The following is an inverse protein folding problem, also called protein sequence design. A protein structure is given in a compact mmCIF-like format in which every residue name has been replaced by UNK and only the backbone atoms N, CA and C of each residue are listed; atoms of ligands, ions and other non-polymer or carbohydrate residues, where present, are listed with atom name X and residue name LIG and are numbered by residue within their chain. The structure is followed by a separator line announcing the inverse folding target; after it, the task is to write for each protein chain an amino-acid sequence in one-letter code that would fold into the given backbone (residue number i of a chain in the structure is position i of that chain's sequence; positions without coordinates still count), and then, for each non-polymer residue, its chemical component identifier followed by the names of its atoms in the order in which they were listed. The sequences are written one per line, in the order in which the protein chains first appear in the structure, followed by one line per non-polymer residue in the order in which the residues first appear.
data_IF_117725626658
#
_entry.id   IF_117725626658
#
_cell.length_a   1.000
_cell.length_b   1.000
_cell.length_c   1.000
_cell.angle_alpha   90.00
_cell.angle_beta   90.00
_cell.angle_gamma   90.00
#
_symmetry.space_group_name_H-M   'P 1'
#
loop_
_entity.id
_entity.type
_entity.pdbx_description
1 polymer ?
#
# COMPACT_ATOMS: atom_id res chain seq x y z
N UNK A 1 26.47 -4.65 65.98
CA UNK A 1 25.05 -4.66 66.31
C UNK A 1 24.94 -5.76 65.11
N UNK A 2 23.95 -6.73 65.52
CA UNK A 2 23.20 -7.83 64.89
C UNK A 2 21.50 -7.10 64.67
N UNK A 3 20.58 -6.90 64.12
CA UNK A 3 19.71 -7.30 63.99
C UNK A 3 18.91 -8.02 62.90
N UNK A 4 18.42 -9.14 62.67
CA UNK A 4 17.56 -10.08 62.43
C UNK A 4 16.25 -9.67 62.90
N UNK A 5 15.24 -9.59 61.56
CA UNK A 5 14.10 -10.18 61.49
C UNK A 5 13.43 -10.30 60.13
N UNK A 6 13.74 -11.36 59.40
CA UNK A 6 12.63 -12.83 59.43
C UNK A 6 11.21 -11.99 58.63
N UNK A 7 10.51 -12.63 57.51
CA UNK A 7 9.47 -13.16 57.30
C UNK A 7 8.75 -12.57 56.30
N UNK A 8 8.21 -12.46 55.27
CA UNK A 8 6.84 -12.75 54.85
C UNK A 8 6.58 -12.96 53.16
N UNK A 9 7.11 -14.61 52.90
CA UNK A 9 6.14 -15.40 52.00
C UNK A 9 4.78 -14.88 52.03
N UNK A 10 4.20 -14.48 50.98
CA UNK A 10 2.98 -14.06 50.70
C UNK A 10 2.23 -13.96 49.20
N UNK A 11 1.63 -14.97 49.16
CA UNK A 11 1.05 -15.32 47.67
C UNK A 11 -0.18 -14.57 47.32
N UNK A 12 -0.62 -14.05 46.59
CA UNK A 12 -1.20 -12.93 46.30
C UNK A 12 -1.88 -13.53 45.34
N UNK A 13 -2.84 -14.68 45.25
CA UNK A 13 -4.05 -14.99 44.48
C UNK A 13 -4.91 -13.60 44.00
N UNK A 14 -4.60 -13.66 42.69
CA UNK A 14 -5.95 -12.20 42.29
C UNK A 14 -6.45 -13.24 41.25
N UNK A 15 -7.60 -13.39 41.94
CA UNK A 15 -8.77 -13.87 41.18
C UNK A 15 -9.18 -13.88 40.01
N UNK A 16 -9.68 -15.21 39.57
CA UNK A 16 -10.09 -15.87 38.17
C UNK A 16 -11.63 -14.57 38.12
N UNK A 17 -11.37 -13.49 36.96
CA UNK A 17 -12.40 -12.94 36.10
C UNK A 17 -12.89 -14.06 35.48
N UNK A 18 -14.35 -14.61 36.09
CA UNK A 18 -14.47 -15.74 34.86
C UNK A 18 -15.16 -14.65 33.41
N UNK A 19 -14.63 -14.00 33.35
CA UNK A 19 -14.79 -13.00 31.39
C UNK A 19 -13.19 -12.49 31.58
N UNK A 20 -12.16 -13.38 31.38
CA UNK A 20 -10.58 -13.12 31.68
C UNK A 20 -10.03 -12.84 29.84
N UNK A 21 -10.48 -11.06 29.39
CA UNK A 21 -10.09 -10.64 28.75
C UNK A 21 -8.96 -9.86 29.11
N UNK A 22 -7.75 -9.52 28.27
CA UNK A 22 -6.62 -9.27 28.60
C UNK A 22 -6.24 -7.66 27.70
N UNK A 23 -6.04 -6.57 28.12
CA UNK A 23 -5.62 -5.51 27.62
C UNK A 23 -3.83 -5.32 27.21
N UNK A 24 -3.58 -5.77 26.06
CA UNK A 24 -2.38 -5.61 25.49
C UNK A 24 -1.81 -4.78 24.61
N UNK A 25 -1.58 -3.41 24.96
CA UNK A 25 -1.36 -2.80 24.44
C UNK A 25 -0.31 -2.63 23.11
N UNK A 26 1.05 -3.41 23.67
CA UNK A 26 2.41 -3.98 23.22
C UNK A 26 1.69 -4.42 21.79
N UNK A 27 1.39 -5.52 21.78
CA UNK A 27 0.68 -6.27 20.89
C UNK A 27 -0.36 -5.30 19.80
N UNK A 28 -1.12 -4.63 20.25
CA UNK A 28 -1.98 -3.46 19.19
C UNK A 28 -0.96 -2.84 18.78
N UNK A 29 -0.18 -2.43 18.99
CA UNK A 29 0.90 -1.35 18.70
C UNK A 29 1.90 -2.27 17.61
N UNK A 30 1.73 -3.46 17.69
CA UNK A 30 2.29 -3.86 16.98
C UNK A 30 1.50 -4.90 15.63
N UNK A 31 0.32 -4.21 15.41
CA UNK A 31 -0.13 -4.24 14.22
C UNK A 31 0.02 -2.91 13.26
N UNK A 32 -0.03 -3.57 11.52
CA UNK A 32 0.20 -2.54 10.95
C UNK A 32 -0.74 -1.85 10.88
N UNK A 33 -0.74 0.01 10.51
CA UNK A 33 -1.56 0.48 10.63
C UNK A 33 -1.62 1.34 9.02
N UNK A 34 -2.49 2.07 8.73
CA UNK A 34 -2.63 2.35 7.78
C UNK A 34 -1.55 3.40 7.20
N UNK A 35 -1.05 4.39 8.06
CA UNK A 35 -0.25 5.36 7.77
C UNK A 35 1.27 4.53 7.61
N UNK A 36 1.52 3.42 7.96
CA UNK A 36 2.96 3.01 7.78
C UNK A 36 2.77 1.92 6.88
N UNK A 37 1.75 1.80 6.43
CA UNK A 37 1.67 1.04 5.25
C UNK A 37 0.70 1.43 3.81
N UNK A 38 0.77 2.54 3.90
CA UNK A 38 0.17 3.14 2.54
C UNK A 38 1.48 3.93 1.69
N UNK A 39 1.15 3.66 0.19
CA UNK A 39 1.38 4.40 -1.02
C UNK A 39 1.36 5.91 -0.98
N UNK A 40 2.09 6.83 -1.26
CA UNK A 40 1.83 8.32 -1.45
C UNK A 40 2.23 8.65 -2.47
N UNK A 41 1.60 9.56 -3.15
CA UNK A 41 2.37 10.41 -4.26
C UNK A 41 1.78 12.04 -4.48
N UNK A 42 0.60 12.76 -2.96
CA UNK A 42 0.69 13.86 -3.16
C UNK A 42 1.45 14.83 -2.40
N UNK A 43 1.13 16.33 -2.81
CA UNK A 43 1.44 17.53 -2.34
C UNK A 43 0.82 17.94 -0.95
N UNK A 44 -0.15 17.78 -0.72
CA UNK A 44 -0.50 18.26 0.95
C UNK A 44 -1.51 16.97 1.62
N UNK A 45 -1.26 15.86 1.88
CA UNK A 45 -2.08 14.91 2.89
C UNK A 45 -1.03 15.30 4.02
N UNK A 46 -2.14 16.20 4.93
CA UNK A 46 -1.67 16.26 6.27
C UNK A 46 -1.24 14.92 6.65
N UNK A 47 -0.31 14.65 7.46
CA UNK A 47 0.21 14.24 8.84
C UNK A 47 -0.66 13.79 9.80
N UNK A 48 -1.91 13.28 9.42
CA UNK A 48 -2.87 13.51 10.94
C UNK A 48 -3.76 12.28 10.60
N UNK A 49 -3.22 11.00 11.75
CA UNK A 49 -3.95 9.90 12.14
C UNK A 49 -5.00 9.44 11.37
N UNK A 50 -4.32 7.84 10.58
CA UNK A 50 -5.02 6.76 10.26
C UNK A 50 -6.39 6.16 10.58
N UNK A 51 -6.91 7.26 10.62
CA UNK A 51 -8.44 6.81 11.13
C UNK A 51 -9.51 8.28 10.68
N UNK A 52 -8.92 9.64 10.47
CA UNK A 52 -9.35 11.01 10.53
C UNK A 52 -9.70 11.48 8.93
N UNK A 53 -8.73 11.21 8.22
CA UNK A 53 -8.68 11.20 6.89
C UNK A 53 -10.15 10.33 6.02
N UNK A 54 -11.53 10.15 6.34
CA UNK A 54 -12.19 9.38 5.91
C UNK A 54 -13.11 10.26 5.43
N UNK A 55 -13.41 10.16 4.20
CA UNK A 55 -14.24 9.99 2.95
C UNK A 55 -14.08 12.04 2.66
N UNK A 56 -13.51 13.25 3.26
CA UNK A 56 -13.95 14.42 2.60
C UNK A 56 -12.69 15.33 1.53
N UNK A 57 -11.04 14.82 2.02
CA UNK A 57 -10.18 15.31 1.03
C UNK A 57 -10.24 14.44 -0.52
N UNK A 58 -10.54 13.10 -0.52
CA UNK A 58 -10.59 12.67 -2.19
C UNK A 58 -11.72 13.09 -3.05
N UNK A 59 -12.89 13.46 -2.41
CA UNK A 59 -14.12 14.03 -3.37
C UNK A 59 -13.53 15.80 -4.30
N UNK A 60 -12.60 16.17 -3.28
CA UNK A 60 -12.54 17.58 -4.15
C UNK A 60 -11.45 17.39 -4.80
N UNK A 61 -10.29 16.63 -4.81
CA UNK A 61 -9.68 15.95 -5.80
C UNK A 61 -10.23 15.53 -6.92
N UNK A 62 -11.23 14.42 -6.73
CA UNK A 62 -12.49 14.25 -7.96
C UNK A 62 -12.73 15.21 -8.90
N UNK A 63 -13.04 16.60 -8.24
CA UNK A 63 -13.61 17.37 -9.41
C UNK A 63 -12.61 18.26 -10.09
N UNK A 64 -11.32 18.14 -9.44
CA UNK A 64 -9.81 18.82 -10.59
C UNK A 64 -9.28 17.66 -11.38
N UNK A 65 -9.83 16.63 -11.57
CA UNK A 65 -9.17 15.65 -12.40
C UNK A 65 -9.73 15.48 -13.88
N UNK A 66 -11.26 16.27 -13.96
CA UNK A 66 -11.98 16.54 -14.91
C UNK A 66 -10.71 17.52 -16.08
N UNK A 67 -10.07 17.08 -16.86
CA UNK A 67 -9.16 17.51 -18.32
C UNK A 67 -8.36 18.48 -17.82
N UNK A 68 -7.99 19.28 -16.34
CA UNK A 68 -6.91 19.76 -16.67
C UNK A 68 -5.20 19.25 -16.12
N UNK A 69 -5.47 18.27 -15.25
CA UNK A 69 -4.24 17.51 -14.81
C UNK A 69 -3.09 16.89 -15.48
N UNK A 70 -2.13 16.38 -15.51
CA UNK A 70 -0.95 15.86 -16.33
C UNK A 70 -1.43 14.58 -16.49
N UNK A 71 -2.05 14.28 -17.71
CA UNK A 71 -2.99 12.93 -17.85
C UNK A 71 -2.14 11.54 -17.54
N UNK A 72 -0.62 12.01 -17.69
CA UNK A 72 0.10 10.96 -16.90
C UNK A 72 0.99 10.59 -15.90
N UNK A 73 0.25 11.30 -15.00
CA UNK A 73 -0.27 11.28 -13.25
C UNK A 73 -1.24 10.72 -12.70
N UNK A 74 -2.09 11.08 -13.66
CA UNK A 74 -3.80 10.63 -13.36
C UNK A 74 -4.20 9.34 -13.26
N UNK A 75 -3.40 8.64 -14.13
CA UNK A 75 -3.14 6.87 -14.23
C UNK A 75 -2.40 5.89 -12.72
N UNK A 76 -1.68 7.04 -12.80
CA UNK A 76 -0.91 6.48 -11.09
C UNK A 76 -1.36 6.79 -10.17
N UNK A 77 -2.32 8.17 -9.86
CA UNK A 77 -3.30 8.09 -8.65
C UNK A 77 -4.13 7.18 -8.66
N UNK A 78 -4.69 7.01 -9.52
CA UNK A 78 -6.00 6.27 -9.52
C UNK A 78 -5.56 4.96 -8.86
N UNK A 79 -4.57 4.63 -9.19
CA UNK A 79 -3.65 2.98 -8.73
C UNK A 79 -3.50 3.22 -7.63
N UNK A 80 -2.91 4.23 -7.28
CA UNK A 80 -2.68 3.97 -5.56
C UNK A 80 -3.71 4.81 -4.76
N UNK A 81 -4.91 5.35 -5.12
CA UNK A 81 -5.99 5.59 -4.57
C UNK A 81 -6.30 3.93 -4.65
N UNK A 82 -6.85 3.28 -5.45
CA UNK A 82 -7.71 1.94 -5.30
C UNK A 82 -6.81 1.50 -4.21
N UNK A 83 -5.24 1.26 -4.37
CA UNK A 83 -4.61 0.37 -3.51
C UNK A 83 -4.91 0.67 -2.16
N UNK A 84 -4.48 2.14 -1.71
CA UNK A 84 -4.71 2.26 -0.25
C UNK A 84 -6.49 2.31 0.39
N UNK A 85 -7.56 2.00 -0.67
CA UNK A 85 -8.91 1.97 -0.35
C UNK A 85 -9.04 0.36 -0.15
N UNK A 86 -8.17 0.07 -0.70
CA UNK A 86 -8.22 -1.80 -0.55
C UNK A 86 -7.81 -2.05 0.91
N UNK A 87 -6.39 -1.19 0.61
CA UNK A 87 -5.38 -1.70 2.09
C UNK A 87 -6.51 -1.01 3.14
N UNK A 88 -7.22 -0.02 3.54
CA UNK A 88 -7.47 0.82 4.38
C UNK A 88 -8.57 -0.23 4.92
N UNK A 89 -9.16 -0.79 3.81
CA UNK A 89 -10.84 -1.89 3.74
C UNK A 89 -10.12 -2.94 4.67
N UNK A 90 -9.09 -3.68 4.42
CA UNK A 90 -8.59 -4.96 4.94
C UNK A 90 -7.96 -4.90 6.39
N UNK A 91 -7.53 -3.37 6.64
CA UNK A 91 -6.90 -3.17 7.86
C UNK A 91 -8.36 -2.39 8.94
N UNK A 92 -9.63 -2.54 8.48
CA UNK A 92 -10.55 -2.21 9.35
C UNK A 92 -11.34 -2.94 10.42
N UNK A 93 -11.25 -4.58 9.88
CA UNK A 93 -11.20 -5.79 10.52
C UNK A 93 -10.33 -5.35 11.63
N UNK A 94 -9.20 -5.27 11.60
CA UNK A 94 -8.07 -5.45 12.47
C UNK A 94 -7.89 -4.29 13.69
N UNK A 95 -8.30 -3.16 13.39
CA UNK A 95 -8.69 -1.86 13.88
C UNK A 95 -9.89 -2.37 14.97
N UNK A 96 -10.96 -2.76 14.39
CA UNK A 96 -12.23 -2.82 15.47
C UNK A 96 -11.93 -3.99 16.14
N UNK A 97 -11.23 -5.22 15.81
CA UNK A 97 -11.33 -6.08 16.72
C UNK A 97 -10.69 -6.25 18.29
N UNK A 98 -9.26 -5.29 17.57
CA UNK A 98 -8.27 -4.61 18.67
C UNK A 98 -9.01 -3.53 19.75
N UNK A 99 -10.35 -3.21 19.66
CA UNK A 99 -11.34 -2.32 20.69
C UNK A 99 -11.77 -3.16 21.63
N UNK A 100 -11.17 -4.39 21.45
CA UNK A 100 -12.16 -5.11 22.27
C UNK A 100 -10.63 -6.40 22.87
N UNK A 101 -10.97 -6.42 24.62
CA UNK A 101 -9.90 -7.49 25.07
C UNK A 101 -9.93 -8.42 24.47
N UNK A 102 -8.56 -8.92 24.47
CA UNK A 102 -8.42 -10.39 23.53
C UNK A 102 -8.55 -11.45 24.90
N UNK A 103 -8.77 -12.82 24.43
CA UNK A 103 -8.60 -13.99 25.17
C UNK A 103 -7.17 -14.48 25.06
N UNK A 104 -6.57 -14.41 26.02
CA UNK A 104 -5.10 -15.21 26.18
C UNK A 104 -4.91 -16.23 26.10
N UNK A 105 -4.19 -16.69 24.79
CA UNK A 105 -3.77 -18.52 24.89
C UNK A 105 -2.22 -18.85 25.34
N UNK A 106 -1.95 -20.11 25.58
CA UNK A 106 -0.68 -20.52 25.82
C UNK A 106 0.59 -20.42 24.65
N UNK A 107 1.25 -20.01 24.91
CA UNK A 107 2.62 -19.16 24.00
C UNK A 107 2.32 -17.94 22.92
N UNK A 108 2.08 -17.28 24.26
CA UNK A 108 1.96 -15.67 23.89
C UNK A 108 1.38 -15.43 22.69
N UNK A 109 0.40 -16.19 22.63
CA UNK A 109 -0.76 -15.95 21.50
C UNK A 109 -2.51 -15.10 22.57
N UNK A 110 -2.76 -14.08 21.64
CA UNK A 110 -4.04 -13.22 22.12
C UNK A 110 -5.04 -13.42 20.42
N UNK A 111 -5.84 -13.99 21.38
CA UNK A 111 -7.12 -13.91 20.20
C UNK A 111 -7.98 -12.85 20.23
N UNK A 112 -8.41 -12.09 19.73
CA UNK A 112 -9.72 -11.18 19.12
C UNK A 112 -10.80 -11.53 18.52
N UNK A 113 -12.21 -11.21 19.38
CA UNK A 113 -13.10 -11.72 18.73
C UNK A 113 -13.62 -13.16 19.24
N UNK A 114 -14.45 -13.83 18.42
CA UNK A 114 -15.20 -13.47 16.92
C UNK A 114 -15.95 -12.07 16.80
N UNK A 115 -15.93 -11.37 16.02
CA UNK A 115 -17.05 -10.38 15.53
C UNK A 115 -17.24 -10.16 14.26
N UNK A 116 -19.08 -10.20 14.08
CA UNK A 116 -19.26 -9.67 12.90
C UNK A 116 -19.32 -8.90 12.45
N UNK A 117 -19.01 -8.24 11.26
CA UNK A 117 -18.91 -7.00 10.70
C UNK A 117 -19.46 -7.59 8.86
N UNK A 118 -20.60 -6.48 8.25
CA UNK A 118 -21.05 -6.49 7.69
C UNK A 118 -21.24 -7.53 6.50
N UNK A 119 -20.77 -8.66 6.38
CA UNK A 119 -20.43 -9.60 5.21
C UNK A 119 -20.11 -11.19 5.94
N UNK A 120 -19.65 -10.90 6.72
CA UNK A 120 -18.30 -12.07 7.57
C UNK A 120 -18.12 -11.87 9.20
N UNK A 121 -18.00 -13.13 9.50
CA UNK A 121 -17.80 -12.80 11.33
C UNK A 121 -15.91 -13.22 10.94
N UNK A 122 -15.21 -12.21 11.65
CA UNK A 122 -13.29 -12.25 11.72
C UNK A 122 -13.15 -12.32 13.30
N UNK A 123 -11.74 -12.87 13.14
CA UNK A 123 -10.91 -13.46 14.25
C UNK A 123 -9.55 -12.79 13.59
N UNK A 124 -9.24 -12.12 14.84
CA UNK A 124 -7.66 -12.06 15.12
C UNK A 124 -7.03 -12.90 15.76
N UNK A 125 -5.74 -12.69 15.41
CA UNK A 125 -4.95 -13.72 16.25
C UNK A 125 -3.61 -13.31 16.17
N UNK A 126 -2.83 -13.04 17.89
CA UNK A 126 -1.81 -12.29 17.36
C UNK A 126 -0.59 -13.22 18.55
N UNK A 127 0.42 -13.90 17.83
CA UNK A 127 1.20 -14.19 18.38
C UNK A 127 2.81 -13.08 18.51
N UNK A 128 3.01 -13.04 20.40
CA UNK A 128 3.93 -12.43 20.53
C UNK A 128 5.30 -13.38 19.89
N UNK A 129 6.13 -12.58 19.15
CA UNK A 129 7.50 -13.49 19.29
C UNK A 129 8.83 -12.88 19.96
N UNK A 130 10.11 -13.58 19.69
CA UNK A 130 11.38 -12.95 20.73
C UNK A 130 11.96 -11.89 19.96
N UNK A 131 12.32 -10.60 20.30
CA UNK A 131 13.04 -9.87 20.16
C UNK A 131 11.91 -8.69 19.09
N UNK A 132 10.85 -8.56 20.01
CA UNK A 132 9.73 -7.81 19.60
C UNK A 132 9.19 -8.29 17.89
N UNK A 133 8.96 -8.71 17.95
CA UNK A 133 8.81 -9.36 16.67
C UNK A 133 7.53 -10.16 17.07
N UNK A 134 6.52 -9.50 16.52
CA UNK A 134 5.12 -10.10 16.43
C UNK A 134 4.45 -9.94 15.08
N UNK A 135 3.18 -11.64 14.86
CA UNK A 135 3.33 -11.98 14.03
C UNK A 135 1.63 -12.36 14.14
N UNK A 136 0.72 -11.90 12.74
CA UNK A 136 -0.83 -12.13 13.35
C UNK A 136 -1.57 -12.60 11.93
N UNK A 137 -2.30 -13.24 12.03
CA UNK A 137 -3.84 -13.52 11.47
C UNK A 137 -4.79 -12.83 11.78
N UNK A 138 -5.55 -12.49 10.51
CA UNK A 138 -7.25 -12.68 10.57
C UNK A 138 -7.94 -13.41 9.43
N UNK A 139 -8.55 -14.13 10.14
CA UNK A 139 -9.46 -15.11 9.92
C UNK A 139 -11.04 -14.65 9.44
N UNK A 140 -11.57 -15.22 8.37
CA UNK A 140 -13.25 -14.87 8.25
C UNK A 140 -13.86 -15.94 7.97
N UNK A 141 -15.41 -16.17 8.70
CA UNK A 141 -15.72 -17.33 8.21
C UNK A 141 -17.69 -16.57 8.01
N UNK A 142 -18.00 -17.34 7.19
CA UNK A 142 -19.75 -16.88 6.93
C UNK A 142 -20.41 -16.33 7.78
N UNK A 143 -21.07 -15.29 7.24
CA UNK A 143 -22.09 -14.58 8.79
C UNK A 143 -22.79 -15.37 9.10
N UNK A 144 -22.98 -15.40 10.93
CA UNK A 144 -23.85 -16.24 11.73
C UNK A 144 -23.61 -17.71 11.47
N UNK A 145 -22.62 -18.26 10.71
CA UNK A 145 -22.21 -19.67 11.11
C UNK A 145 -21.39 -19.66 12.19
N UNK A 146 -21.62 -20.97 12.94
CA UNK A 146 -20.97 -21.40 14.12
C UNK A 146 -19.80 -22.49 13.92
N UNK A 147 -19.63 -23.11 12.75
CA UNK A 147 -18.48 -23.51 12.54
C UNK A 147 -17.55 -23.12 12.84
N UNK A 148 -16.40 -23.24 13.65
CA UNK A 148 -14.62 -22.87 14.13
C UNK A 148 -14.09 -23.42 12.77
N UNK A 149 -14.56 -24.72 11.23
CA UNK A 149 -13.84 -25.10 10.98
C UNK A 149 -13.73 -24.56 9.23
N UNK A 150 -14.87 -23.47 9.61
CA UNK A 150 -15.09 -22.55 8.46
C UNK A 150 -14.25 -21.37 8.03
N UNK A 151 -13.00 -21.07 9.13
CA UNK A 151 -12.79 -20.11 9.12
C UNK A 151 -11.58 -20.09 8.16
N UNK A 152 -11.32 -19.06 6.87
CA UNK A 152 -10.80 -19.05 6.19
C UNK A 152 -9.61 -17.65 6.68
N UNK A 153 -7.98 -18.12 5.70
CA UNK A 153 -7.06 -16.76 6.24
C UNK A 153 -7.17 -16.07 5.05
N UNK A 154 -7.96 -14.68 5.78
CA UNK A 154 -7.69 -13.35 4.78
C UNK A 154 -6.83 -12.62 4.71
N UNK A 155 -6.42 -12.62 5.56
CA UNK A 155 -4.71 -11.66 5.85
C UNK A 155 -4.05 -12.00 7.34
N UNK A 156 -3.28 -11.82 6.87
CA UNK A 156 -1.76 -12.44 7.49
C UNK A 156 -0.27 -11.06 7.82
N UNK A 157 -0.08 -11.15 8.60
CA UNK A 157 1.44 -9.98 8.67
C UNK A 157 2.28 -10.45 9.97
N UNK A 158 3.58 -9.55 9.95
CA UNK A 158 4.48 -9.86 10.78
C UNK A 158 4.96 -7.99 10.86
N UNK A 159 5.27 -8.12 12.51
CA UNK A 159 5.88 -6.27 12.39
C UNK A 159 7.16 -6.90 13.80
N UNK A 160 8.33 -6.63 13.62
CA UNK A 160 9.44 -6.48 14.23
C UNK A 160 9.62 -4.75 14.72
N UNK A 161 8.86 -4.34 15.64
CA UNK A 161 8.88 -3.09 16.01
C UNK A 161 10.27 -2.57 16.25
N UNK A 162 10.00 -0.81 15.93
CA UNK A 162 11.64 -0.31 16.32
C UNK A 162 11.44 0.62 17.17
N UNK A 163 10.41 0.94 18.31
CA UNK A 163 10.37 1.40 18.87
C UNK A 163 9.45 2.33 19.13
N UNK A 164 8.74 2.78 18.31
CA UNK A 164 7.20 3.51 18.04
C UNK A 164 5.75 2.30 17.92
N UNK A 165 4.83 2.95 18.30
CA UNK A 165 3.66 2.25 17.59
C UNK A 165 3.52 2.21 16.22
N UNK A 166 3.39 1.13 15.38
CA UNK A 166 2.87 0.35 14.25
C UNK A 166 4.44 0.61 13.45
N UNK A 167 5.38 0.87 13.83
CA UNK A 167 6.44 0.98 13.07
C UNK A 167 7.30 -0.08 13.73
N UNK A 168 8.47 -0.10 12.36
CA UNK A 168 9.69 -0.97 12.12
C UNK A 168 9.40 -1.67 11.08
N UNK A 169 9.89 -3.08 10.99
CA UNK A 169 10.19 -3.75 9.44
C UNK A 169 8.93 -4.71 9.49
N UNK A 170 8.51 -5.04 8.59
CA UNK A 170 7.22 -6.29 8.20
C UNK A 170 6.92 -6.40 7.09
N UNK A 171 5.92 -7.64 6.67
CA UNK A 171 5.14 -8.04 5.83
C UNK A 171 3.50 -8.27 6.38
N UNK A 172 2.99 -7.66 5.23
CA UNK A 172 1.22 -7.99 5.44
C UNK A 172 0.75 -8.44 4.21
N UNK A 173 -0.22 -9.57 3.78
CA UNK A 173 -0.28 -10.65 2.56
C UNK A 173 -2.15 -10.37 2.81
N UNK A 174 -2.85 -9.75 2.03
CA UNK A 174 -4.18 -9.98 1.77
C UNK A 174 -4.79 -10.97 0.58
N UNK A 175 -5.67 -11.88 1.34
CA UNK A 175 -6.33 -12.72 0.17
C UNK A 175 -7.70 -12.37 -0.36
N UNK A 176 -8.49 -11.43 -1.18
CA UNK A 176 -9.48 -11.20 -1.98
C UNK A 176 -10.40 -12.07 -2.08
N UNK A 177 -9.96 -13.13 -2.91
CA UNK A 177 -10.45 -14.55 -2.97
C UNK A 177 -11.04 -15.37 -1.88
N UNK A 178 -9.72 -15.63 -0.53
CA UNK A 178 -10.37 -16.05 0.66
C UNK A 178 -11.68 -15.32 1.36
N UNK A 179 -11.58 -14.28 1.14
CA UNK A 179 -12.63 -12.91 2.01
C UNK A 179 -14.39 -14.02 1.02
N UNK A 180 -14.12 -13.30 -1.06
CA UNK A 180 -15.02 -13.71 -1.29
C UNK A 180 -15.62 -15.06 -0.77
N UNK A 181 -14.96 -16.25 -0.69
CA UNK A 181 -15.42 -17.15 -0.49
C UNK A 181 -15.88 -17.49 0.95
N UNK A 182 -15.79 -16.47 1.93
CA UNK A 182 -16.99 -16.66 2.66
C UNK A 182 -17.67 -15.47 2.90
N UNK A 183 -17.58 -14.65 2.06
CA UNK A 183 -18.64 -13.19 1.96
C UNK A 183 -18.70 -13.27 0.48
N UNK A 184 -19.85 -14.28 -0.18
CA UNK A 184 -19.50 -13.26 -1.63
C UNK A 184 -20.07 -12.79 -2.45
N UNK A 185 -21.02 -11.46 -1.64
CA UNK A 185 -21.29 -10.28 -1.63
C UNK A 185 -20.00 -9.42 -2.37
N UNK A 186 -18.98 -9.99 -1.49
CA UNK A 186 -17.34 -9.31 -1.62
C UNK A 186 -16.92 -9.40 -3.16
N UNK A 187 -17.32 -7.79 -4.33
CA UNK A 187 -17.00 -8.25 -5.49
C UNK A 187 -15.52 -7.93 -5.80
N UNK A 188 -14.23 -7.34 -4.68
CA UNK A 188 -12.59 -7.93 -5.42
C UNK A 188 -12.32 -9.04 -5.01
N UNK A 189 -11.07 -9.34 -5.39
CA UNK A 189 -10.40 -10.65 -6.18
C UNK A 189 -9.42 -10.27 -6.08
N UNK A 190 -8.54 -11.47 -6.08
CA UNK A 190 -6.84 -11.67 -6.11
C UNK A 190 -6.32 -11.27 -4.76
N UNK A 191 -4.88 -11.06 -4.48
CA UNK A 191 -3.80 -11.01 -3.72
C UNK A 191 -3.08 -10.04 -3.38
N UNK A 192 -3.02 -9.03 -2.34
CA UNK A 192 -1.97 -8.19 -2.42
C UNK A 192 -1.06 -8.40 -1.13
N UNK A 193 -0.01 -8.58 -1.70
CA UNK A 193 1.38 -8.80 -0.89
C UNK A 193 2.72 -7.28 -0.41
N UNK A 194 2.89 -7.60 0.63
CA UNK A 194 3.68 -6.69 0.95
C UNK A 194 4.56 -6.41 1.90
N UNK A 195 5.81 -5.78 1.58
CA UNK A 195 6.77 -5.44 2.86
C UNK A 195 6.57 -4.21 2.75
N UNK A 196 7.06 -3.81 4.39
CA UNK A 196 7.52 -1.85 4.54
C UNK A 196 8.57 -2.26 5.66
N UNK A 197 8.80 -1.11 5.29
CA UNK A 197 10.52 -0.64 6.36
C UNK A 197 10.15 0.94 6.67
N UNK A 198 9.88 1.36 8.22
CA UNK A 198 10.19 2.67 8.82
C UNK A 198 11.98 3.19 9.31
N UNK A 199 12.35 4.26 9.07
CA UNK A 199 13.42 4.76 9.07
C UNK A 199 13.58 6.03 9.75
N UNK A 200 14.10 6.02 10.56
CA UNK A 200 14.67 7.51 11.41
C UNK A 200 13.17 8.14 11.71
N UNK A 201 13.36 9.60 11.59
CA UNK A 201 12.29 10.48 11.85
C UNK A 201 10.88 10.45 10.74
N UNK A 202 9.68 8.81 10.55
CA UNK A 202 9.16 8.60 10.00
C UNK A 202 8.91 8.37 8.39
N UNK A 203 10.63 8.59 8.07
CA UNK A 203 10.64 7.80 6.20
C UNK A 203 10.01 6.31 6.49
N UNK A 204 9.66 6.05 5.29
CA UNK A 204 9.05 4.82 5.17
C UNK A 204 9.20 4.15 3.67
N UNK A 205 9.58 2.59 3.37
CA UNK A 205 10.14 2.25 2.23
C UNK A 205 9.12 1.36 1.82
N UNK A 206 8.34 1.12 1.12
CA UNK A 206 7.22 0.01 0.73
C UNK A 206 7.41 -0.66 -0.48
N UNK A 207 6.81 -1.59 -0.68
CA UNK A 207 7.26 -2.88 -1.83
C UNK A 207 6.05 -3.80 -1.88
N UNK A 208 4.80 -3.94 -2.62
CA UNK A 208 3.72 -4.46 -2.85
C UNK A 208 4.02 -5.09 -4.32
N UNK A 209 3.38 -6.51 -4.24
CA UNK A 209 3.05 -7.27 -5.16
C UNK A 209 1.55 -7.65 -5.16
N UNK A 210 0.84 -7.62 -6.52
CA UNK A 210 -0.10 -7.70 -6.70
C UNK A 210 -0.31 -9.06 -7.49
N UNK A 211 -1.35 -9.83 -7.26
CA UNK A 211 -1.97 -11.53 -8.51
C UNK A 211 -3.18 -11.39 -8.63
N UNK A 212 -3.47 -11.07 -9.78
CA UNK A 212 -4.42 -11.03 -10.67
C UNK A 212 -5.43 -9.93 -9.26
N UNK A 213 -4.76 -9.01 -8.52
CA UNK A 213 -5.65 -8.01 -7.67
C UNK A 213 -6.46 -6.73 -8.10
N UNK A 214 -7.89 -6.79 -7.74
CA UNK A 214 -8.86 -6.02 -7.52
C UNK A 214 -9.57 -5.46 -6.64
N UNK A 215 -9.61 -4.61 -6.71
CA UNK A 215 -10.56 -4.36 -5.06
C UNK A 215 -12.10 -4.53 -5.22
N UNK A 216 -12.48 -3.63 -6.48
CA UNK A 216 -13.42 -3.75 -7.46
C UNK A 216 -13.30 -4.01 -8.81
N UNK A 217 -13.91 -5.18 -9.53
CA UNK A 217 -13.80 -5.66 -11.09
C UNK A 217 -14.77 -4.31 -11.64
N UNK A 218 -15.52 -4.08 -11.11
CA UNK A 218 -16.25 -2.84 -12.08
C UNK A 218 -16.39 -1.69 -12.17
N UNK A 219 -14.97 -0.97 -11.37
CA UNK A 219 -14.29 0.09 -11.58
C UNK A 219 -12.19 0.16 -11.58
N UNK A 220 -12.03 -1.04 -11.62
CA UNK A 220 -10.70 -1.50 -11.87
C UNK A 220 -10.17 -2.93 -11.97
N UNK A 221 -9.77 -2.29 -13.25
CA UNK A 221 -9.52 -3.68 -13.79
C UNK A 221 -7.97 -4.56 -12.77
N UNK A 222 -7.93 -6.50 -13.01
CA UNK A 222 -7.15 -6.87 -12.34
C UNK A 222 -5.99 -6.37 -12.33
N UNK A 223 -5.08 -6.15 -11.39
CA UNK A 223 -3.52 -6.09 -12.21
C UNK A 223 -2.58 -6.91 -11.36
N UNK A 224 -1.56 -7.54 -12.14
CA UNK A 224 -0.74 -8.97 -11.41
C UNK A 224 0.69 -7.94 -11.62
N UNK A 225 1.89 -7.59 -11.00
CA UNK A 225 2.52 -6.41 -10.62
C UNK A 225 3.63 -5.94 -9.25
N UNK A 226 4.25 -5.39 -9.27
CA UNK A 226 4.85 -4.95 -8.35
C UNK A 226 4.35 -3.25 -8.22
N UNK A 227 4.41 -2.52 -7.13
CA UNK A 227 4.14 -1.07 -6.50
C UNK A 227 4.96 -0.67 -5.87
N UNK A 228 6.29 -0.15 -5.90
CA UNK A 228 6.94 0.30 -4.94
C UNK A 228 6.94 1.86 -4.40
N UNK A 229 7.35 2.02 -3.45
CA UNK A 229 7.65 3.54 -3.32
C UNK A 229 8.54 3.70 -2.12
N UNK A 230 8.68 5.07 -1.85
CA UNK A 230 9.00 5.48 -0.38
C UNK A 230 8.65 7.02 0.02
N UNK A 231 8.73 7.29 0.87
CA UNK A 231 8.50 8.85 1.81
C UNK A 231 9.72 9.05 2.44
N UNK A 232 10.39 10.34 1.96
CA UNK A 232 11.65 10.87 2.93
C UNK A 232 10.97 11.92 4.19
N UNK A 233 11.43 11.95 5.32
CA UNK A 233 11.34 12.84 6.32
C UNK A 233 12.68 13.28 6.75
N UNK A 234 12.41 14.89 6.84
CA UNK A 234 11.91 15.56 7.16
C UNK A 234 11.27 16.27 5.60
N UNK A 235 11.96 15.87 4.93
CA UNK A 235 11.37 16.70 3.57
C UNK A 235 10.46 16.33 2.46
N UNK A 236 9.54 15.35 2.71
CA UNK A 236 8.52 14.91 2.08
C UNK A 236 8.66 14.48 1.38
N UNK A 237 10.03 14.23 0.64
CA UNK A 237 9.75 13.74 -1.14
C UNK A 237 9.32 12.85 -1.18
N UNK A 238 8.28 12.27 -2.19
CA UNK A 238 7.70 10.68 -2.19
C UNK A 238 8.48 10.47 -3.74
N UNK A 239 8.53 8.78 -3.91
CA UNK A 239 8.42 8.33 -5.24
C UNK A 239 8.06 7.29 -5.11
N UNK A 240 7.34 6.84 -6.19
CA UNK A 240 6.66 5.63 -6.21
C UNK A 240 6.56 4.91 -8.10
N UNK A 241 6.59 3.93 -7.56
CA UNK A 241 6.28 3.10 -9.10
C UNK A 241 5.54 2.24 -9.52
N UNK A 242 4.47 2.91 -10.01
CA UNK A 242 3.13 1.71 -10.32
C UNK A 242 2.82 1.21 -11.73
N UNK A 243 2.09 0.09 -11.72
CA UNK A 243 1.39 -0.41 -12.84
C UNK A 243 0.04 -0.45 -12.82
N UNK A 244 -0.80 0.06 -13.83
CA UNK A 244 -1.73 0.36 -14.09
C UNK A 244 -2.57 0.18 -15.63
N UNK A 245 -4.05 -0.29 -16.01
CA UNK A 245 -4.15 -0.17 -16.95
C UNK A 245 -5.06 1.47 -17.36
N UNK A 246 -4.98 1.92 -18.35
CA UNK A 246 -5.06 3.13 -18.10
C UNK A 246 -5.79 3.67 -20.00
N UNK A 247 -6.01 4.86 -20.37
CA UNK A 247 -6.42 5.00 -21.50
C UNK A 247 -5.39 6.07 -21.89
N UNK A 248 -4.15 6.39 -22.21
CA UNK A 248 -3.58 7.07 -22.54
C UNK A 248 -4.27 8.04 -23.87
N UNK A 249 -4.33 9.54 -23.16
CA UNK A 249 -4.89 10.51 -24.17
C UNK A 249 -3.80 10.47 -25.72
N UNK A 250 -4.58 10.67 -27.12
CA UNK A 250 -4.27 10.19 -28.05
C UNK A 250 -3.87 9.14 -28.55
N UNK A 251 -4.80 7.88 -27.53
CA UNK A 251 -4.79 6.61 -28.69
C UNK A 251 -6.08 6.34 -29.06
N UNK A 252 -6.07 5.63 -30.04
CA UNK A 252 -7.36 5.57 -31.41
C UNK A 252 -8.65 5.24 -31.14
N UNK A 253 -8.74 4.64 -29.81
CA UNK A 253 -9.80 4.24 -28.71
C UNK A 253 -10.04 4.14 -27.40
N UNK A 254 -10.91 3.22 -26.71
CA UNK A 254 -11.18 3.61 -25.13
C UNK A 254 -10.29 2.01 -24.83
N UNK A 255 -9.43 1.26 -25.53
CA UNK A 255 -8.57 0.54 -24.95
C UNK A 255 -7.68 0.79 -24.31
N UNK A 256 -7.91 0.39 -22.97
CA UNK A 256 -6.47 0.90 -21.71
C UNK A 256 -5.51 0.15 -22.51
N UNK A 257 -4.11 0.79 -22.40
CA UNK A 257 -2.70 0.23 -22.11
C UNK A 257 -2.69 0.07 -20.74
N UNK A 258 -1.25 -0.84 -20.53
CA UNK A 258 -0.52 -0.97 -19.38
C UNK A 258 0.10 -0.08 -19.45
N UNK A 259 0.05 0.65 -18.09
CA UNK A 259 0.84 2.09 -17.86
C UNK A 259 2.06 1.79 -16.87
N UNK A 260 3.20 1.80 -17.09
CA UNK A 260 4.07 1.52 -16.12
C UNK A 260 4.82 2.96 -15.63
N UNK A 261 4.28 3.83 -14.65
CA UNK A 261 4.56 5.03 -14.03
C UNK A 261 5.86 4.82 -13.06
N UNK A 262 6.62 5.84 -12.78
CA UNK A 262 7.69 6.01 -11.95
C UNK A 262 7.18 7.37 -11.95
N UNK A 263 6.95 8.15 -10.64
CA UNK A 263 6.33 9.87 -10.16
C UNK A 263 7.43 9.86 -9.10
N UNK A 264 7.66 11.22 -9.36
CA UNK A 264 8.75 11.80 -8.58
C UNK A 264 7.77 13.20 -7.85
N UNK A 265 7.13 12.97 -6.74
CA UNK A 265 7.30 14.67 -6.22
C UNK A 265 8.13 15.59 -5.31
N UNK A 266 8.17 16.35 -5.05
CA UNK A 266 8.88 17.17 -4.59
C UNK A 266 8.18 18.38 -3.41
N UNK A 267 7.77 18.52 -2.34
CA UNK A 267 7.02 19.29 -1.87
C UNK A 267 7.57 20.71 -2.29
N UNK A 268 6.73 21.38 -2.75
CA UNK A 268 7.04 23.03 -2.95
C UNK A 268 7.63 23.14 -4.42
N UNK A 269 7.68 22.31 -4.63
CA UNK A 269 8.41 22.32 -6.51
C UNK A 269 7.20 22.02 -7.31
N UNK A 270 6.53 20.93 -7.25
CA UNK A 270 5.42 20.01 -8.03
C UNK A 270 6.40 18.54 -8.03
N UNK A 271 6.15 18.07 -9.32
CA UNK A 271 6.89 16.80 -9.36
C UNK A 271 6.59 16.26 -11.13
N UNK A 272 7.12 14.95 -11.46
CA UNK A 272 7.32 14.24 -12.70
C UNK A 272 6.74 13.01 -12.58
N UNK A 273 6.19 12.71 -13.41
CA UNK A 273 6.11 11.04 -13.94
C UNK A 273 7.05 10.86 -15.54
N UNK A 274 7.51 9.57 -15.22
CA UNK A 274 8.21 8.66 -16.58
C UNK A 274 7.42 7.56 -16.74
N UNK A 275 6.96 7.06 -17.84
CA UNK A 275 5.97 6.04 -18.26
C UNK A 275 6.39 5.35 -19.23
N UNK A 276 6.49 4.14 -19.51
CA UNK A 276 6.22 3.31 -20.63
C UNK A 276 4.42 2.55 -20.41
N UNK A 277 4.06 2.54 -21.85
CA UNK A 277 3.12 2.16 -21.98
C UNK A 277 3.25 0.94 -23.03
N UNK A 278 2.09 -0.46 -23.21
CA UNK A 278 1.85 -1.28 -24.31
C UNK A 278 0.81 -1.82 -23.95
N UNK A 279 0.22 -2.53 -24.99
CA UNK A 279 -0.76 -3.03 -25.19
C UNK A 279 -1.80 -1.91 -25.45
N UNK A 280 -3.44 -2.75 -25.44
CA UNK A 280 -4.41 -1.43 -25.69
C UNK A 280 -4.30 -0.90 -27.37
N UNK A 281 -4.10 -0.23 -27.29
CA UNK A 281 -3.94 0.61 -28.84
C UNK A 281 -2.69 0.52 -29.35
N UNK A 282 -2.08 0.00 -28.73
CA UNK A 282 -0.77 0.51 -29.09
C UNK A 282 -0.05 -0.99 -29.79
N UNK A 283 0.12 -0.73 -31.12
CA UNK A 283 0.36 -1.84 -31.97
C UNK A 283 1.27 -2.98 -31.29
N UNK A 284 1.00 -4.21 -31.74
CA UNK A 284 2.63 -5.10 -31.08
C UNK A 284 3.82 -4.98 -31.85
N UNK A 285 4.72 -4.94 -30.88
CA UNK A 285 6.16 -4.86 -31.05
C UNK A 285 6.61 -3.02 -30.74
N UNK A 286 5.13 -2.61 -30.91
CA UNK A 286 5.89 -1.19 -30.34
C UNK A 286 5.46 -1.03 -28.86
N UNK A 287 5.63 0.25 -28.34
CA UNK A 287 5.64 0.73 -26.65
C UNK A 287 6.00 2.74 -27.09
N UNK A 288 5.00 2.58 -26.07
CA UNK A 288 4.95 3.94 -25.59
C UNK A 288 6.15 4.89 -24.63
N UNK A 289 6.84 6.21 -24.38
CA UNK A 289 7.45 6.67 -23.41
C UNK A 289 7.36 7.66 -23.14
N UNK A 290 7.23 8.34 -22.14
CA UNK A 290 6.80 9.70 -21.91
C UNK A 290 7.36 10.05 -20.35
N UNK A 291 7.28 11.69 -20.39
CA UNK A 291 7.22 11.99 -19.13
C UNK A 291 6.58 13.36 -18.92
N UNK A 292 5.95 13.69 -17.65
CA UNK A 292 4.88 14.79 -17.83
C UNK A 292 5.81 15.82 -16.05
N UNK A 293 5.63 16.54 -16.29
CA UNK A 293 5.86 17.53 -15.12
C UNK A 293 4.61 18.74 -14.60
N UNK A 294 4.50 18.58 -13.51
CA UNK A 294 3.16 19.37 -12.96
C UNK A 294 4.09 20.57 -11.63
N UNK A 295 3.73 21.50 -11.42
CA UNK A 295 4.21 22.70 -10.54
C UNK A 295 3.58 21.98 -9.29
N UNK A 296 3.46 23.31 -8.33
CA UNK A 296 2.86 23.28 -7.30
C UNK A 296 1.45 23.36 -7.02
N UNK A 297 0.68 23.90 -8.04
CA UNK A 297 -0.51 24.05 -8.17
C UNK A 297 -0.92 22.79 -9.05
N UNK A 298 -0.02 21.77 -9.50
CA UNK A 298 -0.23 20.38 -10.24
C UNK A 298 -0.89 21.18 -11.65
N UNK A 299 -0.59 21.77 -11.97
CA UNK A 299 -0.64 22.43 -13.53
C UNK A 299 0.22 21.44 -14.29
N UNK A 300 -0.17 20.78 -15.34
CA UNK A 300 0.87 19.96 -16.62
C UNK A 300 2.00 21.71 -17.18
N UNK A 301 3.06 21.49 -16.80
CA UNK A 301 4.26 22.75 -17.20
C UNK A 301 4.88 21.71 -18.48
N UNK A 302 5.43 20.48 -18.68
CA UNK A 302 5.69 19.83 -19.59
C UNK A 302 5.14 18.96 -19.64
N UNK A 303 5.15 18.12 -21.01
CA UNK A 303 5.05 16.68 -21.43
C UNK A 303 5.49 16.68 -22.37
N UNK A 304 6.21 15.22 -22.92
CA UNK A 304 6.23 14.41 -24.28
C UNK A 304 5.61 13.06 -24.47
N UNK A 305 4.99 12.91 -25.42
CA UNK A 305 5.52 11.26 -25.68
C UNK A 305 6.09 10.41 -26.89
N UNK A 306 6.90 9.78 -27.10
CA UNK A 306 8.02 9.20 -27.97
C UNK A 306 6.66 7.63 -28.38
N UNK A 307 7.07 7.38 -29.13
CA UNK A 307 6.58 5.76 -29.83
C UNK A 307 8.22 5.16 -30.34
N UNK A 308 8.45 4.10 -29.21
CA UNK A 308 9.60 3.19 -29.88
C UNK A 308 9.13 2.25 -30.45
N UNK A 309 9.96 0.95 -30.60
CA UNK A 309 9.62 -0.25 -31.58
C UNK A 309 10.45 -1.35 -30.44
N UNK A 310 10.41 -2.67 -30.36
CA UNK A 310 11.33 -3.31 -29.32
C UNK A 310 12.54 -2.90 -30.42
N UNK A 311 13.25 -3.18 -29.00
CA UNK A 311 14.73 -3.56 -28.46
C UNK A 311 15.21 -1.82 -29.51
N UNK A 312 14.82 -1.08 -29.65
CA UNK A 312 15.28 0.71 -30.05
C UNK A 312 15.82 1.60 -29.05
N UNK A 313 16.52 1.88 -29.16
CA UNK A 313 17.54 2.54 -28.02
C UNK A 313 16.26 3.97 -27.85
N UNK A 314 16.53 5.02 -26.85
CA UNK A 314 14.98 5.79 -27.14
C UNK A 314 15.88 6.51 -27.38
N UNK A 315 16.65 7.43 -28.09
CA UNK A 315 17.26 8.19 -29.23
C UNK A 315 16.81 8.19 -30.50
N UNK A 316 15.95 6.46 -30.56
CA UNK A 316 15.34 6.56 -31.74
C UNK A 316 13.99 6.60 -31.87
N UNK A 317 13.79 6.43 -30.57
CA UNK A 317 11.82 6.88 -30.76
C UNK A 317 11.44 7.96 -31.78
N UNK A 318 10.12 7.94 -31.82
CA UNK A 318 9.86 9.27 -32.54
C UNK A 318 8.56 10.07 -31.72
N UNK A 319 8.60 11.32 -31.91
CA UNK A 319 7.63 12.01 -30.74
C UNK A 319 5.96 11.77 -31.70
N UNK A 320 5.22 11.66 -30.45
CA UNK A 320 3.82 11.68 -31.02
C UNK A 320 3.38 13.09 -31.09
N UNK A 321 2.88 12.98 -32.46
CA UNK A 321 2.39 14.48 -33.08
C UNK A 321 1.31 14.96 -32.31
N UNK A 322 1.78 16.25 -31.39
CA UNK A 322 0.91 16.74 -30.62
C UNK A 322 0.97 16.52 -29.06
N UNK A 323 1.83 15.15 -29.02
CA UNK A 323 2.19 14.98 -27.56
C UNK A 323 2.88 16.18 -26.90
N UNK A 324 3.47 17.23 -26.85
CA UNK A 324 4.54 17.97 -26.61
C UNK A 324 3.37 18.76 -26.02
N UNK A 325 3.77 19.61 -24.37
CA UNK A 325 3.59 20.74 -24.07
C UNK A 325 4.70 20.96 -23.24
N UNK A 326 5.04 23.08 -23.08
CA UNK A 326 6.03 23.24 -23.33
C UNK A 326 7.39 23.02 -23.32
N UNK A 327 8.20 23.08 -21.99
CA UNK A 327 9.77 22.89 -22.93
C UNK A 327 10.32 21.99 -21.14
N UNK A 328 11.20 21.10 -21.04
CA UNK A 328 11.87 20.36 -19.97
C UNK A 328 12.24 21.26 -18.96
N UNK A 329 12.63 22.70 -19.41
CA UNK A 329 12.97 23.83 -18.56
C UNK A 329 11.83 24.40 -17.66
N UNK A 330 10.71 24.06 -18.09
CA UNK A 330 9.53 24.44 -17.58
C UNK A 330 9.50 23.44 -15.81
N UNK A 331 10.28 22.36 -15.92
CA UNK A 331 10.30 21.17 -14.47
C UNK A 331 10.62 22.13 -13.71
N UNK A 332 9.98 22.54 -12.44
CA UNK A 332 10.46 22.96 -11.50
C UNK A 332 11.48 22.44 -10.87
N UNK A 333 13.19 22.44 -10.95
CA UNK A 333 14.08 22.32 -9.91
C UNK A 333 15.38 21.20 -11.09
N UNK A 334 16.24 21.23 -10.37
CA UNK A 334 17.19 20.21 -11.65
C UNK A 334 17.43 18.46 -11.63
N UNK A 335 16.16 18.35 -9.66
CA UNK A 335 16.09 16.98 -9.95
C UNK A 335 15.05 16.51 -10.50
N UNK A 336 14.22 17.30 -11.25
CA UNK A 336 12.79 16.98 -12.47
C UNK A 336 13.47 17.31 -14.17
N UNK A 337 14.69 17.89 -14.06
CA UNK A 337 15.41 18.42 -15.18
C UNK A 337 15.41 17.38 -16.52
N UNK A 338 15.62 16.01 -16.02
CA UNK A 338 16.83 15.31 -16.50
C UNK A 338 16.18 14.37 -17.61
N UNK A 339 16.92 13.89 -18.46
CA UNK A 339 16.36 12.75 -19.72
C UNK A 339 15.32 12.06 -19.21
N UNK A 340 14.13 11.41 -20.29
CA UNK A 340 13.29 10.60 -20.11
C UNK A 340 14.21 9.47 -19.48
N UNK A 341 13.48 8.79 -18.61
CA UNK A 341 13.92 7.56 -17.82
C UNK A 341 12.85 6.74 -17.39
N UNK A 342 12.30 6.10 -18.49
CA UNK A 342 10.99 5.39 -18.26
C UNK A 342 11.43 4.38 -17.37
N UNK A 343 10.55 3.28 -16.61
CA UNK A 343 9.86 2.39 -15.96
C UNK A 343 10.82 1.55 -16.66
N UNK A 344 11.54 0.21 -16.65
CA UNK A 344 11.93 -0.70 -17.55
C UNK A 344 11.11 -2.04 -17.13
N UNK A 345 10.93 -3.17 -18.07
CA UNK A 345 10.34 -4.44 -17.77
C UNK A 345 8.76 -4.30 -17.84
N UNK A 346 8.12 -5.42 -16.75
CA UNK A 346 6.64 -6.16 -17.45
C UNK A 346 6.10 -5.23 -16.10
N UNK A 347 6.59 -4.43 -14.80
CA UNK A 347 6.32 -4.27 -13.74
C UNK A 347 5.99 -5.09 -12.64
N UNK A 348 6.50 -6.32 -13.09
CA UNK A 348 7.16 -7.07 -11.65
C UNK A 348 7.98 -6.61 -10.76
N UNK A 349 9.02 -5.70 -11.12
CA UNK A 349 10.26 -5.80 -10.26
C UNK A 349 9.83 -4.66 -9.17
N UNK A 350 10.01 -5.43 -7.97
CA UNK A 350 9.93 -4.81 -6.71
C UNK A 350 11.40 -4.23 -6.09
N UNK A 351 11.78 -4.18 -7.52
CA UNK A 351 13.30 -2.96 -6.50
C UNK A 351 12.87 -1.65 -6.40
N UNK A 352 13.69 -0.75 -5.65
CA UNK A 352 13.51 0.23 -4.66
C UNK A 352 13.81 0.80 -5.99
N UNK A 353 12.96 2.34 -5.45
CA UNK A 353 13.15 3.27 -6.31
C UNK A 353 14.19 4.07 -5.85
N UNK A 354 15.14 4.81 -6.86
CA UNK A 354 16.52 5.19 -6.56
C UNK A 354 16.06 6.49 -5.35
N UNK A 355 17.31 6.70 -4.54
CA UNK A 355 17.22 7.30 -3.44
C UNK A 355 15.99 7.21 -2.04
N UNK A 356 16.02 5.64 -2.16
CA UNK A 356 14.94 4.58 -0.99
C UNK A 356 16.01 4.89 0.50
N UNK A 357 15.71 5.28 1.44
CA UNK A 357 16.43 5.34 2.43
C UNK A 357 16.50 3.77 3.07
N UNK A 358 16.07 2.78 2.20
CA UNK A 358 16.41 1.70 2.35
C UNK A 358 15.83 0.19 2.30
N UNK A 359 16.17 -0.78 1.84
CA UNK A 359 14.86 -1.95 0.91
C UNK A 359 13.83 -2.26 2.35
N UNK A 360 13.07 -2.56 1.83
CA UNK A 360 11.96 -3.13 2.60
C UNK A 360 12.29 -4.52 2.87
N UNK A 361 12.12 -5.54 3.72
CA UNK A 361 12.51 -6.81 3.45
C UNK A 361 11.68 -7.62 1.97
N UNK A 362 11.76 -8.78 1.98
CA UNK A 362 11.23 -9.02 0.65
C UNK A 362 9.29 -9.60 1.01
N UNK A 363 8.96 -8.79 -0.06
CA UNK A 363 7.40 -8.75 0.14
C UNK A 363 6.93 -10.92 -0.23
N UNK A 364 6.37 -10.96 0.80
CA UNK A 364 5.49 -12.15 0.67
C UNK A 364 4.95 -12.93 -0.63
N UNK A 365 5.19 -13.99 -1.37
CA UNK A 365 4.48 -14.61 -1.91
C UNK A 365 2.90 -15.32 -2.02
N UNK A 366 2.80 -15.64 -0.82
CA UNK A 366 1.45 -15.52 -0.90
C UNK A 366 1.16 -15.63 0.53
N UNK A 367 -0.70 -15.65 1.10
CA UNK A 367 -1.13 -15.11 2.16
C UNK A 367 -0.82 -16.68 3.30
N UNK A 368 0.34 -16.49 3.99
CA UNK A 368 0.31 -17.66 4.72
C UNK A 368 0.48 -17.11 6.39
N UNK A 369 -0.41 -18.36 7.39
CA UNK A 369 0.11 -17.77 8.73
C UNK A 369 1.58 -18.81 9.08
N UNK A 370 2.30 -18.02 9.46
CA UNK A 370 3.66 -18.86 9.79
C UNK A 370 3.37 -18.49 11.37
N UNK A 371 3.09 -19.21 11.78
CA UNK A 371 2.90 -19.13 13.33
C UNK A 371 4.04 -20.35 13.69
#
# INVERSE_FOLDING_TARGET
MRWNKTLAVGAALVLSTACGGVDDQEAVESLPDFAGTSLEINAEAPAQDGAALIAQDLRETEAALDGEGAAMLEGARMQVKALNDALRQALVPVADLVKKSADAKPGDVLVYGPQDRANATFKLTVRKGVAKRYQWKLEARPLGSTDDTAYKLVAAGALKRDGEAHRGRGTLAISLDNLKAVAPSFTGQGRLMMSFAHHGQGSKSLAYRLANFTPNPTAHEAVTGAFVGHKLQPSGITRARVLGAYNLPHTATAAKEKVLTSVRHIPQLGGRADLRAWGGDIPANTFYVGSACWDVQEKEVFRVLFQCTDGSRLESCTEVAGSRVGAVQDCRGPELRGDVTPPVGTGDDASPEPGNPGAPDEAPTDVTAEF
#
